data_IF_488516033958
#
_entry.id   IF_488516033958
#
_cell.length_a   1.000
_cell.length_b   1.000
_cell.length_c   1.000
_cell.angle_alpha   90.00
_cell.angle_beta   90.00
_cell.angle_gamma   90.00
#
_symmetry.space_group_name_H-M   'P 1'
#
loop_
_entity.id
_entity.type
_entity.pdbx_description
1 polymer ?
#
# COMPACT_ATOMS: atom_id res chain seq x y z
N UNK A 1 -50.68 21.59 52.50
CA UNK A 1 -49.35 21.79 53.62
C UNK A 1 -47.94 20.67 53.01
N UNK A 2 -46.70 20.71 53.22
CA UNK A 2 -45.95 21.71 52.92
C UNK A 2 -45.19 20.62 52.25
N UNK A 3 -44.00 21.99 51.10
CA UNK A 3 -42.68 21.73 50.16
C UNK A 3 -41.75 20.33 50.71
N UNK A 4 -40.80 19.55 50.12
CA UNK A 4 -39.58 19.80 50.05
C UNK A 4 -38.89 18.33 48.69
N UNK A 5 -38.93 18.98 47.25
CA UNK A 5 -37.42 19.32 47.15
C UNK A 5 -36.83 18.54 47.63
N UNK A 6 -36.15 17.70 47.09
CA UNK A 6 -34.77 17.11 47.34
C UNK A 6 -34.16 16.83 45.54
N UNK A 7 -33.08 17.87 44.86
CA UNK A 7 -32.60 17.46 43.76
C UNK A 7 -31.29 16.77 44.41
N UNK A 8 -31.36 15.13 43.48
CA UNK A 8 -30.37 14.48 43.44
C UNK A 8 -29.72 14.47 41.97
N UNK A 9 -29.08 15.46 41.69
CA UNK A 9 -28.26 15.34 40.24
C UNK A 9 -26.61 14.55 40.51
N UNK A 10 -27.50 12.99 40.55
CA UNK A 10 -26.15 12.20 40.05
C UNK A 10 -25.84 12.49 38.66
N UNK A 11 -24.60 13.20 38.75
CA UNK A 11 -23.53 12.91 37.89
C UNK A 11 -23.40 11.61 36.98
N UNK A 12 -24.30 11.15 36.03
CA UNK A 12 -23.31 10.72 35.43
C UNK A 12 -22.00 11.09 34.34
N UNK A 13 -20.70 10.52 35.53
CA UNK A 13 -19.48 10.54 34.57
C UNK A 13 -19.91 9.33 33.81
N UNK A 14 -19.98 9.40 32.46
CA UNK A 14 -19.90 8.46 31.46
C UNK A 14 -18.34 8.96 31.40
N UNK A 15 -17.30 7.86 31.77
CA UNK A 15 -16.34 7.45 31.54
C UNK A 15 -16.12 6.88 29.78
N UNK A 16 -16.15 7.76 28.70
CA UNK A 16 -16.05 7.31 27.43
C UNK A 16 -14.51 6.35 27.38
N UNK A 17 -14.59 5.28 27.42
CA UNK A 17 -13.21 4.33 26.99
C UNK A 17 -13.18 4.81 25.99
N UNK A 18 -12.12 5.67 25.27
CA UNK A 18 -11.57 5.66 24.14
C UNK A 18 -10.71 4.35 23.59
N UNK A 19 -11.03 3.87 23.13
CA UNK A 19 -9.94 2.68 22.55
C UNK A 19 -9.47 3.49 21.84
N UNK A 20 -8.40 3.59 22.08
CA UNK A 20 -7.56 4.38 21.05
C UNK A 20 -7.10 2.83 20.24
N UNK A 21 -7.42 2.37 19.20
CA UNK A 21 -6.65 1.40 18.18
C UNK A 21 -5.21 1.73 18.20
N UNK A 22 -4.58 0.98 18.14
CA UNK A 22 -3.62 0.96 17.44
C UNK A 22 -3.54 1.14 16.07
N UNK A 23 -3.17 2.61 15.42
CA UNK A 23 -2.69 2.50 13.94
C UNK A 23 -1.55 1.14 13.64
N UNK A 24 -1.66 0.32 13.30
CA UNK A 24 -0.95 -0.30 12.53
C UNK A 24 -0.18 0.55 11.54
N UNK A 25 1.15 0.94 12.11
CA UNK A 25 1.93 1.15 10.89
C UNK A 25 1.76 0.46 9.88
N UNK A 26 1.15 1.24 8.85
CA UNK A 26 1.08 0.48 7.54
C UNK A 26 2.02 0.96 7.04
N UNK A 27 2.79 -0.42 6.58
CA UNK A 27 4.34 -0.88 5.63
C UNK A 27 4.37 -0.19 4.25
N UNK A 28 5.48 0.37 4.11
CA UNK A 28 5.52 1.06 2.58
C UNK A 28 4.81 0.42 1.85
N UNK A 29 3.51 1.17 0.64
CA UNK A 29 3.32 0.28 -0.12
C UNK A 29 4.13 -0.12 -1.25
N UNK A 30 3.26 -1.51 -1.70
CA UNK A 30 4.46 -2.32 -2.97
C UNK A 30 5.13 -1.28 -3.60
N UNK A 31 4.85 -0.47 -4.09
CA UNK A 31 5.59 0.32 -4.82
C UNK A 31 6.47 0.96 -4.63
N UNK A 32 6.52 1.44 -3.36
CA UNK A 32 7.45 1.99 -2.21
C UNK A 32 8.43 0.86 -1.80
N UNK A 33 7.90 -0.14 -1.38
CA UNK A 33 8.62 -1.57 -0.68
C UNK A 33 9.28 -1.87 -1.96
N UNK A 34 9.12 -1.86 -3.21
CA UNK A 34 10.04 -2.31 -4.74
C UNK A 34 10.73 -1.44 -4.51
N UNK A 35 10.61 -0.03 -4.47
CA UNK A 35 11.89 1.03 -4.63
C UNK A 35 12.58 0.37 -3.64
N UNK A 36 12.59 0.72 -2.29
CA UNK A 36 13.64 0.27 -1.47
C UNK A 36 14.42 -1.24 -1.46
N UNK A 37 13.72 -1.81 -1.88
CA UNK A 37 14.67 -3.28 -2.42
C UNK A 37 15.58 -3.08 -3.98
N UNK A 38 15.11 -2.23 -4.10
CA UNK A 38 16.35 -1.90 -5.39
C UNK A 38 17.36 -1.11 -4.71
N UNK A 39 17.65 -0.76 -3.52
CA UNK A 39 18.26 0.06 -2.72
C UNK A 39 18.58 1.38 -3.01
N UNK A 40 17.47 2.23 -3.37
CA UNK A 40 17.26 3.23 -3.65
C UNK A 40 17.14 4.44 -2.11
N UNK A 41 17.29 5.61 -2.07
CA UNK A 41 17.35 6.24 -0.70
C UNK A 41 14.96 6.41 -1.03
N UNK A 42 15.53 7.04 0.40
CA UNK A 42 13.69 7.12 0.78
C UNK A 42 13.25 8.69 -0.47
N UNK A 43 13.85 9.15 -0.43
CA UNK A 43 13.36 10.36 -1.70
C UNK A 43 13.71 9.81 -2.74
N UNK A 44 14.35 9.72 -3.17
CA UNK A 44 14.11 8.80 -4.76
C UNK A 44 12.97 8.22 -4.71
N UNK A 45 12.56 7.27 -3.74
CA UNK A 45 11.26 6.06 -3.93
C UNK A 45 9.95 7.09 -3.54
N UNK A 46 10.01 8.37 -3.08
CA UNK A 46 9.47 9.49 -2.49
C UNK A 46 8.72 9.79 -3.98
N UNK A 47 10.03 10.31 -4.69
CA UNK A 47 9.62 11.08 -6.07
C UNK A 47 9.16 10.24 -6.96
N UNK A 48 9.77 9.33 -7.16
CA UNK A 48 9.25 7.90 -8.24
C UNK A 48 7.94 7.25 -8.05
N UNK A 49 7.26 6.95 -6.73
CA UNK A 49 6.48 6.58 -6.58
C UNK A 49 5.10 7.63 -7.47
N UNK A 50 5.55 9.16 -6.56
CA UNK A 50 4.37 10.33 -6.64
C UNK A 50 4.41 10.49 -8.23
N UNK A 51 5.55 10.25 -9.19
CA UNK A 51 5.38 10.40 -10.44
C UNK A 51 4.95 9.55 -11.32
N UNK A 52 5.24 8.06 -10.98
CA UNK A 52 4.40 7.08 -11.13
C UNK A 52 3.11 6.78 -11.18
N UNK A 53 2.18 7.57 -9.71
CA UNK A 53 0.91 7.76 -9.60
C UNK A 53 0.54 8.28 -10.28
N UNK A 54 1.02 9.65 -10.95
CA UNK A 54 0.30 10.88 -11.42
C UNK A 54 0.37 10.18 -13.02
N UNK A 55 1.07 9.03 -13.37
CA UNK A 55 1.18 8.88 -14.72
C UNK A 55 0.46 7.96 -15.23
N UNK A 56 0.19 6.84 -14.18
CA UNK A 56 -0.58 5.54 -14.27
C UNK A 56 -1.89 5.59 -14.47
N UNK A 57 -2.61 6.69 -13.49
CA UNK A 57 -3.63 6.59 -13.02
C UNK A 57 -3.84 5.57 -11.21
N UNK A 58 -4.82 6.05 -10.51
CA UNK A 58 -4.99 5.17 -9.50
C UNK A 58 -5.64 3.24 -9.13
N UNK A 59 -6.11 3.32 -10.42
CA UNK A 59 -6.39 1.79 -10.85
C UNK A 59 -5.15 0.98 -11.08
N UNK A 60 -4.34 1.43 -12.44
CA UNK A 60 -3.23 0.41 -12.40
C UNK A 60 -2.16 0.69 -10.89
N UNK A 61 -1.81 1.75 -10.57
CA UNK A 61 -1.20 1.80 -9.72
C UNK A 61 -1.27 0.96 -8.24
N UNK A 62 -2.76 1.09 -7.75
CA UNK A 62 -3.61 -0.04 -6.90
C UNK A 62 -2.35 -1.54 -7.63
N UNK A 63 -2.95 -2.15 -8.23
CA UNK A 63 -2.48 -3.43 -9.29
C UNK A 63 -2.00 -3.25 -9.10
N UNK A 64 -0.39 -2.55 -9.32
CA UNK A 64 0.68 -2.93 -9.58
C UNK A 64 1.42 -2.86 -7.85
N UNK A 65 0.89 -1.75 -6.90
CA UNK A 65 1.40 -1.77 -5.47
C UNK A 65 0.79 -3.56 -5.17
N UNK A 66 0.10 -3.77 -5.51
CA UNK A 66 -0.61 -5.29 -5.07
C UNK A 66 0.58 -6.30 -5.54
N UNK A 67 0.99 -6.41 -6.90
CA UNK A 67 2.05 -7.20 -7.23
C UNK A 67 3.36 -6.82 -6.43
N UNK A 68 3.42 -5.47 -6.30
CA UNK A 68 4.65 -5.28 -5.73
C UNK A 68 5.28 -5.62 -4.37
N UNK A 69 4.24 -5.96 -3.56
CA UNK A 69 3.80 -5.92 -2.04
C UNK A 69 4.08 -7.42 -1.79
N UNK A 70 3.45 -8.54 -2.71
CA UNK A 70 3.29 -10.35 -2.36
C UNK A 70 4.89 -10.02 -3.32
N UNK A 71 5.28 -9.59 -4.03
CA UNK A 71 6.86 -9.90 -4.94
C UNK A 71 7.72 -9.84 -3.62
N UNK A 72 7.95 -8.54 -3.05
CA UNK A 72 8.85 -8.25 -1.73
C UNK A 72 8.66 -9.07 -1.01
N UNK A 73 7.43 -9.54 -0.32
CA UNK A 73 7.46 -10.62 0.45
C UNK A 73 8.16 -12.03 -0.14
N UNK A 74 7.76 -12.53 -0.99
CA UNK A 74 8.47 -13.36 -1.67
C UNK A 74 9.90 -13.67 -1.60
N UNK A 75 10.56 -12.08 -1.86
CA UNK A 75 11.37 -12.25 -2.26
C UNK A 75 12.30 -12.85 -0.56
N UNK A 76 11.84 -11.77 0.55
CA UNK A 76 11.97 -11.89 1.93
C UNK A 76 11.96 -13.47 2.44
N UNK A 77 11.07 -14.70 1.56
CA UNK A 77 11.32 -15.93 1.74
C UNK A 77 12.16 -16.48 0.80
N UNK A 78 12.97 -16.12 0.34
CA UNK A 78 13.89 -16.45 -0.33
C UNK A 78 13.72 -16.78 -1.87
N UNK A 79 12.19 -16.63 -2.39
CA UNK A 79 12.07 -16.77 -4.08
C UNK A 79 13.57 -16.54 -4.80
N UNK A 80 13.49 -16.46 -5.92
CA UNK A 80 14.01 -15.94 -7.22
C UNK A 80 13.03 -15.21 -7.81
N UNK A 81 13.60 -13.42 -7.98
CA UNK A 81 13.11 -12.62 -8.72
C UNK A 81 12.05 -13.15 -9.84
N UNK A 82 12.71 -13.60 -10.73
CA UNK A 82 11.43 -13.71 -11.95
C UNK A 82 10.34 -14.70 -11.72
N UNK A 83 10.24 -16.20 -10.57
CA UNK A 83 9.53 -16.42 -9.41
C UNK A 83 8.28 -15.50 -8.80
N UNK A 84 8.86 -15.45 -8.09
CA UNK A 84 8.06 -14.27 -7.25
C UNK A 84 7.29 -13.02 -7.77
N UNK A 85 8.01 -12.52 -9.15
CA UNK A 85 7.20 -11.85 -9.74
C UNK A 85 6.11 -12.18 -10.88
N UNK A 86 6.22 -13.26 -11.38
CA UNK A 86 5.37 -14.41 -11.96
C UNK A 86 4.36 -14.84 -11.11
N UNK A 87 4.40 -15.57 -9.56
CA UNK A 87 3.79 -15.91 -8.81
C UNK A 87 2.70 -14.79 -8.47
N UNK A 88 3.32 -13.50 -7.89
CA UNK A 88 2.77 -12.09 -7.36
C UNK A 88 1.74 -11.96 -8.73
N UNK A 89 2.04 -11.74 -10.03
CA UNK A 89 1.23 -11.43 -10.79
C UNK A 89 0.10 -12.46 -11.26
N UNK A 90 0.35 -13.59 -10.90
CA UNK A 90 -0.30 -15.02 -10.87
C UNK A 90 -1.87 -14.65 -9.99
N UNK A 91 -1.42 -14.33 -9.00
CA UNK A 91 -2.37 -14.18 -7.96
C UNK A 91 -2.84 -12.77 -8.09
N UNK A 92 -2.61 -11.76 -8.94
CA UNK A 92 -3.82 -10.72 -8.99
C UNK A 92 -4.25 -10.27 -10.47
N UNK A 93 -3.78 -11.36 -11.37
CA UNK A 93 -4.51 -12.10 -12.12
C UNK A 93 -6.00 -12.52 -12.12
N UNK A 94 -5.94 -13.79 -11.40
CA UNK A 94 -6.58 -14.93 -10.70
C UNK A 94 -7.72 -14.14 -9.85
N UNK A 95 -7.53 -12.77 -8.94
CA UNK A 95 -8.20 -11.78 -8.39
C UNK A 95 -8.93 -11.44 -9.02
N UNK A 96 -8.51 -10.55 -10.45
CA UNK A 96 -9.03 -9.35 -11.51
C UNK A 96 -9.75 -10.04 -12.00
N UNK A 97 -9.73 -11.56 -12.57
CA UNK A 97 -10.23 -12.33 -13.60
C UNK A 97 -9.71 -11.83 -14.81
N UNK A 98 -8.60 -10.95 -14.78
CA UNK A 98 -7.56 -10.57 -16.04
C UNK A 98 -6.98 -12.05 -16.22
N UNK A 99 -6.57 -12.43 -17.81
CA UNK A 99 -5.54 -13.26 -17.86
C UNK A 99 -3.67 -12.37 -17.63
N UNK A 100 -3.15 -13.83 -16.83
CA UNK A 100 -1.62 -13.32 -16.89
C UNK A 100 -0.87 -12.97 -17.94
N UNK A 101 -0.55 -12.72 -19.24
CA UNK A 101 0.05 -12.42 -20.13
C UNK A 101 -1.19 -11.03 -20.46
N UNK A 102 -2.64 -10.72 -20.48
CA UNK A 102 -2.30 -9.30 -20.32
C UNK A 102 -2.15 -8.44 -19.25
N UNK A 103 -1.99 -8.99 -17.64
CA UNK A 103 -1.81 -8.53 -16.74
C UNK A 103 0.04 -8.02 -16.88
N UNK A 104 0.46 -9.17 -17.58
CA UNK A 104 2.18 -9.40 -18.01
C UNK A 104 2.53 -8.17 -18.50
N UNK A 105 1.74 -7.39 -19.81
CA UNK A 105 2.04 -6.87 -20.73
C UNK A 105 1.77 -5.46 -20.08
N UNK A 106 0.60 -5.17 -19.04
CA UNK A 106 -0.20 -3.74 -18.67
C UNK A 106 1.21 -3.64 -17.52
N UNK A 107 1.50 -4.03 -16.73
CA UNK A 107 2.64 -4.16 -15.67
C UNK A 107 4.37 -4.20 -16.33
N UNK A 108 4.44 -4.79 -17.33
CA UNK A 108 5.69 -4.42 -18.35
C UNK A 108 5.59 -2.98 -18.60
N UNK A 109 4.72 -1.83 -19.06
CA UNK A 109 4.68 -0.73 -19.48
C UNK A 109 4.54 -0.30 -18.08
N UNK A 110 3.61 -0.46 -16.70
CA UNK A 110 4.03 0.33 -15.97
C UNK A 110 5.15 0.36 -15.29
N UNK A 111 5.97 -0.78 -15.21
CA UNK A 111 7.37 -0.86 -14.82
C UNK A 111 8.25 -0.29 -15.44
N UNK A 112 8.38 0.29 -16.72
CA UNK A 112 9.34 1.15 -17.73
C UNK A 112 8.98 2.46 -16.99
N UNK A 113 7.83 3.07 -17.05
CA UNK A 113 7.60 3.81 -16.63
C UNK A 113 7.48 4.52 -15.41
N UNK A 114 7.77 3.38 -14.53
CA UNK A 114 8.22 3.10 -13.25
C UNK A 114 9.98 4.07 -13.16
N UNK A 115 10.73 2.78 -14.27
CA UNK A 115 12.40 2.58 -13.69
C UNK A 115 12.70 4.27 -14.56
N UNK A 116 12.22 4.60 -15.55
CA UNK A 116 11.61 6.22 -15.70
C UNK A 116 12.07 7.17 -14.19
N UNK A 117 11.03 6.84 -14.55
CA UNK A 117 10.48 7.97 -13.05
C UNK A 117 11.28 8.08 -12.08
N UNK A 118 12.22 6.69 -11.55
CA UNK A 118 13.12 6.30 -10.41
C UNK A 118 14.96 7.11 -11.02
N UNK A 119 14.93 6.83 -12.50
CA UNK A 119 16.16 7.43 -13.26
C UNK A 119 15.94 9.04 -12.88
N UNK A 120 15.08 9.51 -13.18
CA UNK A 120 14.88 11.04 -13.31
C UNK A 120 14.56 11.58 -12.15
N UNK A 121 14.38 11.01 -11.07
CA UNK A 121 14.12 11.42 -9.50
C UNK A 121 15.77 11.31 -9.35
N UNK A 122 16.76 10.57 -9.09
CA UNK A 122 17.84 10.43 -8.94
C UNK A 122 18.86 11.94 -9.45
N UNK A 123 18.81 12.24 -10.68
CA UNK A 123 19.16 13.30 -11.36
C UNK A 123 20.26 12.77 -12.14
#
# INVERSE_FOLDING_TARGET
>A
MTRRIFRSATRMVALALSCAAPALAQGPDGVTAMCLEREETAEVCDCAVQALRDQIGAEDYALYAAIGADYVARLAEGAGRVEAWTDASQAVADESGQGLTALMSQTNDIGQAYRTAIKDCRG
#
